data_IF_625387969488
#
_entry.id   IF_625387969488
#
_cell.length_a   1.000
_cell.length_b   1.000
_cell.length_c   1.000
_cell.angle_alpha   90.00
_cell.angle_beta   90.00
_cell.angle_gamma   90.00
#
_symmetry.space_group_name_H-M   'P 1'
#
loop_
_entity.id
_entity.type
_entity.pdbx_description
1 polymer ?
#
# COMPACT_ATOMS: atom_id res chain seq x y z
N UNK A 1 -23.37 39.39 69.03
CA UNK A 1 -22.06 40.95 68.95
C UNK A 1 -21.94 40.26 67.51
N UNK A 2 -22.10 40.74 66.23
CA UNK A 2 -21.67 41.82 65.15
C UNK A 2 -20.87 41.22 64.40
N UNK A 3 -21.11 40.78 62.98
CA UNK A 3 -21.64 41.66 62.04
C UNK A 3 -19.85 42.06 61.19
N UNK A 4 -20.61 41.75 59.51
CA UNK A 4 -19.28 42.08 58.88
C UNK A 4 -18.30 41.37 57.80
N UNK A 5 -18.97 40.89 56.68
CA UNK A 5 -19.04 41.58 55.38
C UNK A 5 -17.48 42.22 54.90
N UNK A 6 -17.42 42.03 53.34
CA UNK A 6 -15.92 42.60 52.82
C UNK A 6 -15.40 41.65 52.31
N UNK A 7 -14.39 41.85 50.99
CA UNK A 7 -14.69 42.42 49.99
C UNK A 7 -13.69 42.05 49.02
N UNK A 8 -13.72 41.72 47.86
CA UNK A 8 -12.91 41.92 46.53
C UNK A 8 -11.53 42.15 46.58
N UNK A 9 -10.52 41.98 45.68
CA UNK A 9 -9.35 42.07 45.53
C UNK A 9 -8.76 41.47 44.28
N UNK A 10 -8.96 41.73 42.91
CA UNK A 10 -8.24 41.25 42.15
C UNK A 10 -7.00 42.08 41.55
N UNK A 11 -6.32 41.47 41.36
CA UNK A 11 -4.39 41.99 40.76
C UNK A 11 -3.96 41.30 39.57
N UNK A 12 -4.19 41.71 38.54
CA UNK A 12 -3.39 41.03 37.56
C UNK A 12 -1.94 41.68 37.28
N UNK A 13 -1.03 40.91 37.34
CA UNK A 13 0.46 41.60 37.14
C UNK A 13 0.99 40.31 36.19
N UNK A 14 1.07 40.74 34.96
CA UNK A 14 2.11 40.20 33.22
C UNK A 14 3.29 40.95 33.92
N UNK A 15 4.17 40.46 33.91
CA UNK A 15 5.51 41.07 33.61
C UNK A 15 6.48 41.13 32.37
N UNK A 16 6.84 42.42 32.03
CA UNK A 16 7.17 42.54 30.77
C UNK A 16 8.74 42.03 30.30
N UNK A 17 8.98 41.28 29.26
CA UNK A 17 11.19 41.07 29.27
C UNK A 17 11.83 41.93 28.95
N UNK A 18 12.29 43.09 29.36
CA UNK A 18 13.12 43.95 28.58
C UNK A 18 14.01 43.84 27.13
N UNK A 19 14.13 44.17 25.89
CA UNK A 19 14.57 44.06 24.87
C UNK A 19 15.57 45.54 24.92
N UNK A 20 16.77 45.04 24.75
CA UNK A 20 18.14 46.05 23.98
C UNK A 20 18.45 45.66 22.97
N UNK A 21 18.36 46.06 21.65
CA UNK A 21 19.85 46.52 21.04
C UNK A 21 19.77 45.56 19.95
N UNK A 22 19.93 45.88 18.84
CA UNK A 22 20.38 45.79 17.31
C UNK A 22 19.56 45.06 15.96
N UNK A 23 19.53 46.43 15.32
CA UNK A 23 19.54 46.58 13.95
C UNK A 23 18.69 45.65 12.98
N UNK A 24 17.63 45.56 12.68
CA UNK A 24 17.10 45.95 10.85
C UNK A 24 16.50 44.55 10.41
N UNK A 25 15.49 44.41 10.03
CA UNK A 25 14.46 44.38 8.56
C UNK A 25 13.63 43.11 9.12
N UNK A 26 11.86 43.35 9.29
CA UNK A 26 10.88 42.59 8.95
C UNK A 26 10.37 41.02 9.44
N UNK A 27 9.57 40.81 10.63
CA UNK A 27 8.10 41.36 10.60
C UNK A 27 7.36 40.36 10.36
N UNK A 28 7.64 38.88 10.93
CA UNK A 28 5.44 38.32 11.37
C UNK A 28 5.79 37.70 12.88
N UNK A 29 5.15 38.89 13.34
CA UNK A 29 4.45 38.60 14.45
C UNK A 29 3.54 37.79 14.96
N UNK A 30 3.48 36.62 15.14
CA UNK A 30 2.13 35.95 15.98
C UNK A 30 1.33 36.60 16.83
N UNK A 31 0.40 37.00 17.01
CA UNK A 31 -0.43 37.50 18.24
C UNK A 31 -0.56 35.90 18.34
N UNK A 32 -0.62 36.06 19.75
CA UNK A 32 -1.56 35.17 20.35
C UNK A 32 -2.26 35.47 21.71
N UNK A 33 -3.78 35.93 21.75
CA UNK A 33 -4.52 36.62 23.25
C UNK A 33 -4.76 35.35 23.50
N UNK A 34 -4.68 34.80 24.84
CA UNK A 34 -5.46 33.79 25.32
C UNK A 34 -6.91 34.46 25.36
N UNK A 35 -7.46 33.06 24.70
CA UNK A 35 -9.29 33.73 25.26
C UNK A 35 -9.47 32.11 25.95
N UNK A 36 -9.69 32.36 27.28
CA UNK A 36 -10.85 31.71 28.01
C UNK A 36 -12.16 31.39 27.64
N UNK A 37 -12.43 30.25 28.09
CA UNK A 37 -13.76 30.12 28.60
C UNK A 37 -14.83 30.00 27.45
N UNK A 38 -15.60 29.22 26.64
CA UNK A 38 -16.75 29.26 25.92
C UNK A 38 -17.17 27.63 25.69
N UNK A 39 -16.51 27.03 26.65
CA UNK A 39 -16.87 25.32 25.94
C UNK A 39 -17.23 24.18 27.40
N UNK A 40 -18.16 24.98 28.51
CA UNK A 40 -17.94 24.12 29.88
C UNK A 40 -19.18 24.77 30.26
N UNK A 41 -20.58 24.93 29.32
CA UNK A 41 -21.64 25.47 30.57
C UNK A 41 -23.46 24.77 29.58
N UNK A 42 -22.84 23.64 29.16
CA UNK A 42 -24.26 23.22 27.90
C UNK A 42 -24.88 21.84 28.12
N UNK A 43 -24.39 20.96 29.31
CA UNK A 43 -25.12 19.38 29.83
C UNK A 43 -25.05 19.46 31.08
N UNK A 44 -25.47 20.16 31.86
CA UNK A 44 -26.16 19.76 32.84
C UNK A 44 -27.25 20.84 33.61
N UNK A 45 -28.25 20.66 33.08
CA UNK A 45 -29.55 21.30 33.44
C UNK A 45 -30.77 20.24 33.36
N UNK A 46 -30.90 19.58 33.97
CA UNK A 46 -32.13 19.20 34.80
C UNK A 46 -33.44 18.60 33.96
N UNK A 47 -33.99 17.22 33.85
CA UNK A 47 -34.96 16.67 33.35
C UNK A 47 -35.97 17.07 34.31
N UNK A 48 -36.28 17.65 35.17
CA UNK A 48 -37.76 18.22 35.86
C UNK A 48 -38.36 19.48 35.04
N UNK A 49 -38.12 20.32 34.37
CA UNK A 49 -39.28 21.65 33.69
C UNK A 49 -39.51 21.47 32.37
N UNK A 50 -40.01 20.37 32.04
CA UNK A 50 -40.67 20.02 30.62
C UNK A 50 -42.08 19.53 31.12
N UNK A 51 -42.48 19.96 32.45
CA UNK A 51 -43.95 19.41 32.84
C UNK A 51 -44.91 21.18 32.87
N UNK A 52 -44.47 22.40 32.38
CA UNK A 52 -45.23 23.10 32.58
C UNK A 52 -45.15 24.59 31.59
N UNK A 53 -44.99 23.77 30.35
CA UNK A 53 -45.64 24.20 29.30
C UNK A 53 -46.17 23.95 28.15
N UNK A 54 -47.37 23.09 28.69
CA UNK A 54 -48.61 22.86 27.68
C UNK A 54 -49.77 22.51 28.21
N UNK A 55 -50.22 23.96 28.38
CA UNK A 55 -51.23 24.93 28.05
C UNK A 55 -51.30 26.34 27.74
N UNK A 56 -52.15 25.88 26.41
CA UNK A 56 -52.22 27.86 25.90
C UNK A 56 -51.79 28.23 24.52
N UNK A 57 -51.98 27.13 23.64
CA UNK A 57 -52.39 27.83 22.17
C UNK A 57 -52.84 26.82 21.39
N UNK A 58 -53.82 26.82 21.13
CA UNK A 58 -54.76 26.26 20.18
C UNK A 58 -54.91 26.67 18.86
N UNK A 59 -54.25 25.46 17.36
CA UNK A 59 -54.68 25.32 16.27
C UNK A 59 -53.64 26.25 15.40
N UNK A 60 -52.79 25.34 14.38
CA UNK A 60 -52.59 26.02 12.84
C UNK A 60 -51.05 25.86 13.50
N UNK A 61 -50.33 24.65 13.59
CA UNK A 61 -48.62 24.68 13.13
C UNK A 61 -48.05 23.32 13.37
N UNK A 62 -48.99 22.42 13.36
CA UNK A 62 -48.09 21.04 13.98
C UNK A 62 -48.03 20.17 12.87
N UNK A 63 -48.87 20.47 11.19
CA UNK A 63 -47.99 19.58 9.84
C UNK A 63 -46.95 20.42 9.39
N UNK A 64 -46.57 21.62 9.92
CA UNK A 64 -45.68 22.52 9.18
C UNK A 64 -44.17 22.13 10.40
N UNK A 65 -44.18 21.79 11.59
CA UNK A 65 -43.33 21.48 12.44
C UNK A 65 -42.58 19.62 12.20
N UNK A 66 -43.97 19.05 12.21
CA UNK A 66 -43.77 17.27 11.82
C UNK A 66 -43.29 17.16 10.60
N UNK A 67 -43.55 18.23 9.56
CA UNK A 67 -42.85 18.06 8.57
C UNK A 67 -41.14 18.55 8.40
N UNK A 68 -41.08 19.78 9.11
CA UNK A 68 -39.61 20.23 9.41
C UNK A 68 -39.20 19.17 9.84
N UNK A 69 -39.57 18.45 10.78
CA UNK A 69 -38.69 17.12 12.05
C UNK A 69 -38.67 16.06 11.03
N UNK A 70 -39.64 15.72 10.19
CA UNK A 70 -39.38 14.44 9.08
C UNK A 70 -37.94 14.92 8.42
N UNK A 71 -37.91 16.37 7.29
CA UNK A 71 -37.02 16.91 6.45
C UNK A 71 -36.05 16.71 6.95
N UNK A 72 -35.40 16.94 8.41
CA UNK A 72 -34.23 17.13 8.95
C UNK A 72 -33.93 15.88 9.09
N UNK A 73 -35.02 14.62 9.63
CA UNK A 73 -34.42 13.46 9.97
C UNK A 73 -34.21 12.62 8.89
N UNK A 74 -35.04 12.96 7.48
CA UNK A 74 -34.95 12.61 6.26
C UNK A 74 -32.98 12.75 5.78
N UNK A 75 -32.63 14.07 5.64
CA UNK A 75 -31.44 14.90 5.63
C UNK A 75 -30.19 14.48 6.79
N UNK A 76 -30.74 13.91 7.88
CA UNK A 76 -29.67 13.04 8.57
C UNK A 76 -29.61 12.07 8.16
N UNK A 77 -30.42 10.66 7.59
CA UNK A 77 -30.62 9.79 7.58
C UNK A 77 -29.83 9.27 6.16
N UNK A 78 -29.43 10.22 5.68
CA UNK A 78 -28.71 10.36 4.27
C UNK A 78 -27.11 10.38 4.58
N UNK A 79 -26.89 10.32 5.63
CA UNK A 79 -25.46 10.57 6.21
C UNK A 79 -25.00 9.50 7.32
N UNK A 80 -25.60 8.43 6.65
CA UNK A 80 -25.12 7.47 7.23
C UNK A 80 -23.27 7.30 6.69
N UNK A 81 -22.74 6.43 7.54
CA UNK A 81 -21.20 6.65 6.91
C UNK A 81 -21.46 4.77 6.31
N UNK A 82 -21.34 4.61 4.55
CA UNK A 82 -21.04 3.58 3.96
C UNK A 82 -21.49 2.48 4.86
N UNK A 83 -21.90 1.48 5.20
CA UNK A 83 -22.17 0.21 5.30
C UNK A 83 -20.99 -0.70 5.05
N UNK A 84 -20.77 -1.94 5.37
CA UNK A 84 -19.90 -3.16 4.39
C UNK A 84 -20.56 -3.63 3.32
N UNK A 85 -20.04 -3.37 2.28
CA UNK A 85 -21.18 -3.80 0.35
C UNK A 85 -21.56 -4.71 0.70
N UNK A 86 -23.37 -5.00 0.69
CA UNK A 86 -23.95 -5.80 0.81
C UNK A 86 -24.32 -6.83 -0.20
N UNK A 87 -23.09 -6.30 -1.43
CA UNK A 87 -22.83 -8.01 -2.49
C UNK A 87 -21.58 -8.41 -2.22
N UNK A 88 -21.04 -8.04 -1.00
CA UNK A 88 -19.78 -8.90 -1.07
C UNK A 88 -19.62 -10.04 0.56
N UNK A 89 -19.12 -10.64 0.30
CA UNK A 89 -19.21 -12.31 1.16
C UNK A 89 -19.00 -11.48 2.65
N UNK A 90 -20.00 -11.39 3.70
CA UNK A 90 -19.41 -10.72 5.00
C UNK A 90 -17.90 -11.14 5.47
N UNK A 91 -17.50 -10.27 6.28
CA UNK A 91 -16.39 -10.93 6.87
C UNK A 91 -16.56 -11.97 7.70
N UNK A 92 -15.44 -12.70 8.25
CA UNK A 92 -15.22 -13.81 9.14
C UNK A 92 -15.42 -13.31 10.73
N UNK A 93 -16.00 -14.08 11.47
CA UNK A 93 -15.93 -13.37 13.09
C UNK A 93 -14.52 -13.98 13.45
N UNK A 94 -13.79 -13.16 13.64
CA UNK A 94 -12.15 -12.75 13.81
C UNK A 94 -11.98 -14.05 14.76
N UNK A 95 -13.04 -14.78 15.87
CA UNK A 95 -12.30 -15.74 16.83
C UNK A 95 -11.66 -16.69 16.06
N UNK A 96 -12.21 -17.45 15.08
CA UNK A 96 -11.87 -18.70 14.52
C UNK A 96 -10.42 -18.57 13.71
N UNK A 97 -10.13 -17.59 13.43
CA UNK A 97 -8.85 -17.93 12.48
C UNK A 97 -7.85 -16.93 12.68
N UNK A 98 -7.10 -17.41 14.27
CA UNK A 98 -6.49 -16.54 15.21
C UNK A 98 -4.87 -16.51 14.85
N UNK A 99 -3.68 -15.85 14.62
CA UNK A 99 -2.51 -16.21 14.57
C UNK A 99 -2.06 -15.42 15.59
N UNK A 100 -1.45 -15.78 16.93
CA UNK A 100 -1.46 -14.84 18.35
C UNK A 100 -1.95 -13.53 18.84
N UNK A 101 -3.76 -13.92 18.57
CA UNK A 101 -4.42 -12.81 18.74
C UNK A 101 -4.79 -11.89 17.42
N UNK A 102 -4.23 -12.39 16.26
CA UNK A 102 -4.62 -10.90 14.86
C UNK A 102 -5.27 -11.74 14.12
N UNK A 103 -6.20 -11.37 13.19
CA UNK A 103 -6.92 -12.23 12.27
C UNK A 103 -6.07 -13.03 11.47
N UNK A 104 -6.00 -13.99 10.84
CA UNK A 104 -5.05 -14.96 9.67
C UNK A 104 -5.54 -14.32 8.71
N UNK A 105 -4.17 -13.63 7.97
CA UNK A 105 -4.01 -12.80 6.58
C UNK A 105 -3.69 -13.74 5.48
N UNK A 106 -2.95 -14.91 5.68
CA UNK A 106 -2.43 -15.67 4.95
C UNK A 106 -3.00 -15.88 3.87
N UNK A 107 -1.91 -16.13 3.19
CA UNK A 107 -3.03 -16.58 1.45
C UNK A 107 -2.33 -15.43 0.26
N UNK A 108 -3.11 -16.05 -0.74
CA UNK A 108 -2.61 -15.52 -2.15
C UNK A 108 -3.56 -14.54 -2.58
N UNK A 109 -3.37 -13.65 -3.23
CA UNK A 109 -4.26 -12.63 -3.70
C UNK A 109 -4.16 -11.95 -5.18
N UNK A 110 -5.12 -12.09 -5.68
CA UNK A 110 -4.66 -11.62 -6.89
C UNK A 110 -5.55 -9.67 -7.48
N UNK A 111 -5.27 -9.12 -8.71
CA UNK A 111 -5.72 -7.89 -8.66
C UNK A 111 -5.07 -7.13 -7.53
N UNK A 112 -4.09 -7.11 -7.23
CA UNK A 112 -3.66 -6.32 -5.85
C UNK A 112 -2.85 -5.37 -6.63
N UNK A 113 -3.46 -4.06 -5.81
CA UNK A 113 -3.05 -2.78 -6.56
C UNK A 113 -2.17 -1.78 -5.95
N UNK A 114 -1.68 -0.77 -5.89
CA UNK A 114 -0.17 -0.24 -5.75
C UNK A 114 -0.97 0.31 -4.31
N UNK A 115 -2.45 0.42 -4.47
CA UNK A 115 -3.57 1.06 -2.89
C UNK A 115 -2.92 0.56 -1.89
N UNK A 116 -2.76 -0.90 -1.67
CA UNK A 116 -2.63 -2.21 -0.94
C UNK A 116 -1.52 -1.35 -0.07
N UNK A 117 -0.19 -0.87 -0.55
CA UNK A 117 0.78 -0.69 0.27
C UNK A 117 0.65 0.60 0.55
N UNK A 118 -0.27 1.48 -0.09
CA UNK A 118 -0.04 2.83 0.57
C UNK A 118 -1.21 2.64 1.82
N UNK A 119 -2.16 1.83 1.70
CA UNK A 119 -3.19 1.48 2.93
C UNK A 119 -2.02 1.05 4.63
N UNK A 120 -1.34 -0.19 3.61
CA UNK A 120 0.01 -0.27 4.92
C UNK A 120 1.14 0.53 5.92
N UNK A 121 1.97 0.60 4.43
CA UNK A 121 2.78 2.08 4.67
C UNK A 121 2.56 3.66 4.46
N UNK A 122 3.50 4.35 5.10
CA UNK A 122 3.11 6.13 5.12
C UNK A 122 3.74 6.50 3.95
N UNK A 123 3.36 5.70 2.60
CA UNK A 123 3.76 6.19 1.51
C UNK A 123 2.64 7.08 1.06
N UNK A 124 3.28 7.95 0.29
CA UNK A 124 2.21 9.44 -0.42
C UNK A 124 1.47 8.23 -1.64
N UNK A 125 0.74 9.22 -1.56
CA UNK A 125 -0.79 8.48 -2.69
C UNK A 125 0.10 9.43 -4.27
N UNK A 126 0.63 8.79 -4.90
CA UNK A 126 1.48 9.08 -6.12
C UNK A 126 0.25 9.64 -6.92
N UNK A 127 0.01 10.54 -6.80
CA UNK A 127 -1.40 11.22 -8.11
C UNK A 127 -1.22 10.39 -9.47
N UNK A 128 -1.98 9.77 -9.24
CA UNK A 128 -3.39 9.60 -10.68
C UNK A 128 -2.28 8.36 -11.74
N UNK A 129 -2.72 7.09 -11.56
CA UNK A 129 -2.43 5.89 -12.61
C UNK A 129 -2.52 6.73 -14.16
N UNK A 130 -1.69 6.06 -14.79
CA UNK A 130 -1.92 6.13 -16.27
C UNK A 130 -1.60 4.19 -16.39
N UNK A 131 -2.75 3.21 -16.41
CA UNK A 131 -2.45 2.33 -16.62
C UNK A 131 -2.37 1.00 -15.95
N UNK A 132 -3.00 0.60 -15.59
CA UNK A 132 -3.42 -1.02 -14.70
C UNK A 132 -3.04 -1.54 -14.15
N UNK A 133 -3.05 -1.48 -12.23
CA UNK A 133 -2.32 -1.87 -11.45
C UNK A 133 -3.29 -3.74 -11.06
N UNK A 134 -4.19 -3.59 -12.07
CA UNK A 134 -4.56 -5.26 -12.21
C UNK A 134 -3.32 -6.37 -12.34
N UNK A 135 -2.56 -6.51 -12.84
CA UNK A 135 -1.24 -6.77 -13.04
C UNK A 135 -0.88 -7.60 -11.86
N UNK A 136 -0.90 -7.13 -10.73
CA UNK A 136 -0.21 -7.70 -9.45
C UNK A 136 -0.86 -8.26 -8.99
N UNK A 137 -0.16 -9.69 -8.11
CA UNK A 137 -0.88 -10.48 -7.21
C UNK A 137 -0.06 -9.88 -5.66
N UNK A 138 -0.80 -10.42 -4.70
CA UNK A 138 -0.14 -10.45 -3.42
C UNK A 138 0.14 -11.91 -2.59
N UNK A 139 1.24 -11.95 -2.02
CA UNK A 139 1.68 -13.11 -1.26
C UNK A 139 1.70 -12.61 0.44
N UNK A 140 0.43 -13.45 1.01
CA UNK A 140 0.39 -12.93 2.42
C UNK A 140 1.22 -13.94 3.09
N UNK A 141 2.08 -13.72 4.03
CA UNK A 141 2.93 -14.63 4.91
C UNK A 141 2.55 -14.29 6.61
N UNK A 142 2.01 -14.88 8.01
CA UNK A 142 1.75 -14.39 8.99
C UNK A 142 2.79 -15.62 9.58
N UNK A 143 3.40 -15.18 10.65
CA UNK A 143 3.88 -15.32 11.93
C UNK A 143 3.13 -16.43 12.77
N UNK A 144 3.30 -17.63 13.12
CA UNK A 144 1.76 -18.42 13.75
C UNK A 144 1.76 -17.62 15.57
N UNK A 145 2.55 -17.18 16.13
CA UNK A 145 2.35 -15.65 17.07
C UNK A 145 1.98 -14.46 16.65
N UNK A 146 1.43 -14.64 15.58
CA UNK A 146 0.78 -12.98 14.66
C UNK A 146 1.94 -11.84 14.86
N UNK A 147 3.61 -11.68 15.25
CA UNK A 147 4.04 -10.48 15.39
C UNK A 147 4.19 -10.43 14.23
N UNK A 148 4.52 -11.09 13.08
CA UNK A 148 4.81 -10.41 11.85
C UNK A 148 4.07 -10.98 10.54
N UNK A 149 3.84 -9.99 9.75
CA UNK A 149 3.11 -10.00 8.64
C UNK A 149 4.34 -9.61 7.22
N UNK A 150 4.35 -11.10 6.41
CA UNK A 150 5.02 -10.52 5.43
C UNK A 150 4.52 -10.57 4.25
N UNK A 151 4.25 -9.67 3.03
CA UNK A 151 3.93 -9.39 2.00
C UNK A 151 4.92 -9.22 0.66
N UNK A 152 4.45 -10.17 -0.25
CA UNK A 152 6.00 -10.45 -1.83
C UNK A 152 4.76 -10.17 -2.72
N UNK A 153 4.71 -9.14 -3.65
CA UNK A 153 3.98 -8.36 -4.48
C UNK A 153 4.61 -9.29 -5.60
N UNK A 154 4.21 -9.46 -6.56
CA UNK A 154 4.42 -10.09 -7.51
C UNK A 154 3.61 -10.03 -9.36
N UNK A 155 3.89 -10.37 -10.05
CA UNK A 155 3.12 -10.35 -10.92
C UNK A 155 2.08 -11.38 -11.26
N UNK A 156 0.88 -11.87 -11.42
CA UNK A 156 0.06 -11.94 -12.37
C UNK A 156 -0.12 -12.91 -13.14
N UNK A 157 -1.04 -13.59 -13.72
CA UNK A 157 -1.11 -14.45 -15.19
C UNK A 157 -1.06 -13.33 -16.05
N UNK A 158 -1.89 -12.02 -16.17
CA UNK A 158 -2.26 -10.84 -16.96
C UNK A 158 -0.73 -10.08 -16.96
N UNK A 159 0.17 -9.36 -15.99
CA UNK A 159 1.02 -8.98 -15.79
C UNK A 159 2.21 -9.55 -16.61
N UNK A 160 2.20 -11.16 -16.00
CA UNK A 160 3.80 -11.83 -16.76
C UNK A 160 3.18 -11.60 -18.23
N UNK A 161 1.92 -11.81 -18.89
CA UNK A 161 1.70 -11.49 -20.63
C UNK A 161 1.98 -10.19 -20.95
N UNK A 162 1.83 -9.03 -20.12
CA UNK A 162 1.84 -7.93 -20.63
C UNK A 162 3.29 -7.23 -20.28
N UNK A 163 4.29 -8.15 -19.18
CA UNK A 163 5.30 -7.64 -19.12
C UNK A 163 6.42 -8.24 -20.44
N UNK A 164 6.11 -9.40 -20.86
CA UNK A 164 6.46 -10.57 -21.44
C UNK A 164 7.02 -9.74 -23.25
N UNK A 165 5.33 -8.68 -23.42
CA UNK A 165 4.89 -8.37 -24.61
C UNK A 165 5.70 -6.69 -24.47
N UNK A 166 6.32 -5.98 -23.25
CA UNK A 166 6.97 -5.03 -23.03
C UNK A 166 5.52 -3.79 -22.74
N UNK A 167 4.67 -4.03 -22.42
CA UNK A 167 3.15 -3.41 -22.34
C UNK A 167 2.75 -2.99 -21.14
N UNK A 168 3.63 -3.17 -19.96
CA UNK A 168 3.65 -2.76 -18.97
C UNK A 168 4.51 -1.09 -18.57
N UNK A 169 3.77 -0.41 -18.46
CA UNK A 169 4.34 1.19 -17.86
C UNK A 169 4.09 1.12 -16.27
N UNK A 170 5.47 0.70 -15.94
CA UNK A 170 5.85 1.25 -14.61
C UNK A 170 6.12 2.99 -14.27
N UNK A 171 5.68 3.61 -13.82
CA UNK A 171 6.12 4.70 -13.04
C UNK A 171 7.67 4.79 -12.84
N UNK A 172 8.24 5.63 -13.90
CA UNK A 172 9.93 5.35 -14.01
C UNK A 172 10.47 5.36 -12.88
N UNK A 173 10.15 5.85 -11.97
CA UNK A 173 10.99 6.19 -10.20
C UNK A 173 10.30 5.23 -9.40
N UNK A 174 10.02 3.75 -9.64
CA UNK A 174 9.87 2.58 -8.54
C UNK A 174 9.27 1.42 -9.60
N UNK A 175 10.10 0.78 -10.34
CA UNK A 175 10.37 0.05 -11.54
C UNK A 175 10.49 -1.64 -10.67
N UNK A 176 9.50 -1.81 -9.59
CA UNK A 176 9.34 -2.98 -8.99
C UNK A 176 8.01 -3.81 -9.09
N UNK A 177 7.86 -4.52 -10.41
CA UNK A 177 6.49 -5.50 -9.62
C UNK A 177 7.27 -6.69 -9.05
N UNK A 178 7.83 -6.39 -7.83
CA UNK A 178 8.56 -8.02 -7.20
C UNK A 178 9.14 -6.86 -6.56
N UNK A 179 7.98 -6.71 -5.04
CA UNK A 179 8.28 -6.57 -3.74
C UNK A 179 8.53 -7.06 -2.77
N UNK A 180 8.61 -7.02 -1.71
CA UNK A 180 8.92 -7.76 -0.67
C UNK A 180 8.72 -6.94 0.38
N UNK A 181 7.81 -6.96 1.63
CA UNK A 181 7.97 -6.18 2.74
C UNK A 181 7.37 -6.96 3.96
N UNK A 182 8.30 -6.74 5.17
CA UNK A 182 7.66 -7.94 6.30
C UNK A 182 7.87 -6.61 7.60
N UNK A 183 6.47 -6.78 8.02
CA UNK A 183 5.57 -5.57 8.86
C UNK A 183 5.53 -6.95 9.91
N UNK A 184 5.74 -5.68 11.24
CA UNK A 184 6.15 -5.76 12.89
C UNK A 184 4.87 -5.54 13.49
N UNK A 185 4.31 -6.04 14.01
CA UNK A 185 3.25 -6.01 15.13
C UNK A 185 3.63 -4.85 16.28
N UNK A 186 2.98 -3.76 16.83
CA UNK A 186 3.52 -2.61 17.07
C UNK A 186 4.04 -1.66 16.59
N UNK A 187 4.71 -1.93 15.80
CA UNK A 187 5.89 -0.93 15.08
C UNK A 187 5.08 -0.46 13.37
N UNK A 188 4.75 -1.35 12.70
CA UNK A 188 3.85 -1.20 11.31
C UNK A 188 2.49 -1.61 11.71
N UNK A 189 1.97 -2.76 12.44
CA UNK A 189 0.42 -2.90 12.69
C UNK A 189 0.25 -3.41 13.74
N UNK A 190 -1.08 -3.25 14.23
CA UNK A 190 -1.89 -4.12 15.73
C UNK A 190 -2.78 -4.41 15.17
N UNK A 191 -3.34 -5.62 16.15
CA UNK A 191 -4.68 -6.21 16.06
C UNK A 191 -5.41 -5.85 17.27
N UNK A 192 -6.41 -5.55 16.43
CA UNK A 192 -7.62 -5.07 17.46
C UNK A 192 -8.85 -5.47 17.20
N UNK A 193 -9.91 -5.71 17.65
CA UNK A 193 -11.48 -6.20 17.73
C UNK A 193 -11.50 -7.19 16.33
N UNK A 194 -10.35 -7.61 16.22
CA UNK A 194 -10.73 -8.85 15.40
C UNK A 194 -10.22 -8.31 13.83
N UNK A 195 -9.10 -7.59 13.59
CA UNK A 195 -8.77 -6.48 12.89
C UNK A 195 -7.09 -6.58 12.75
N UNK A 196 -6.98 -6.62 11.73
CA UNK A 196 -5.52 -5.94 11.46
C UNK A 196 -5.06 -4.49 11.67
N UNK A 197 -4.92 -3.29 11.96
CA UNK A 197 -4.65 -1.93 12.04
C UNK A 197 -3.49 -1.47 11.73
N UNK A 198 -3.44 -0.67 10.79
CA UNK A 198 -2.22 0.06 10.01
C UNK A 198 -1.81 1.01 10.90
N UNK A 199 -0.67 1.17 11.17
CA UNK A 199 -0.11 2.40 12.40
C UNK A 199 0.13 3.74 11.65
N UNK A 200 0.55 3.16 10.19
CA UNK A 200 1.59 4.31 9.39
C UNK A 200 0.30 4.97 8.62
N UNK A 201 -0.65 4.54 8.33
CA UNK A 201 -2.48 4.82 7.23
C UNK A 201 -2.24 6.25 8.21
N UNK A 202 -2.58 7.01 9.16
CA UNK A 202 -3.11 8.10 9.34
C UNK A 202 -1.36 9.13 9.73
N UNK A 203 -0.21 8.54 9.42
CA UNK A 203 0.77 9.08 9.67
C UNK A 203 1.07 9.66 7.89
N UNK A 204 0.46 8.85 6.30
CA UNK A 204 0.58 9.40 5.55
C UNK A 204 0.34 11.22 5.47
N UNK A 205 1.06 12.48 4.71
CA UNK A 205 0.73 13.79 4.48
C UNK A 205 -0.57 13.48 4.10
N UNK A 206 -1.51 15.11 4.78
CA UNK A 206 -2.17 14.78 4.13
C UNK A 206 -2.51 16.00 3.15
N UNK A 207 -3.58 15.27 1.81
CA UNK A 207 -3.39 15.93 0.53
C UNK A 207 -4.31 17.14 1.21
N UNK A 208 -4.23 18.13 0.10
CA UNK A 208 -5.67 19.23 0.57
C UNK A 208 -6.98 18.99 0.81
N UNK A 209 -7.30 19.09 2.25
CA UNK A 209 -8.69 18.42 2.65
C UNK A 209 -8.90 17.25 2.90
N UNK A 210 -7.70 16.76 3.15
CA UNK A 210 -8.15 15.28 2.93
C UNK A 210 -7.01 14.32 4.71
N UNK A 211 -7.44 13.82 5.82
CA UNK A 211 -6.66 13.84 7.35
C UNK A 211 -6.98 12.16 7.08
N UNK A 212 -5.97 11.14 6.59
CA UNK A 212 -6.01 9.89 6.85
C UNK A 212 -6.28 9.30 8.34
N UNK A 213 -7.16 8.57 8.75
CA UNK A 213 -7.66 8.12 10.36
C UNK A 213 -7.00 6.56 10.40
N UNK A 214 -7.51 6.06 9.92
CA UNK A 214 -7.55 4.42 10.35
C UNK A 214 -7.50 3.14 8.80
N UNK A 215 -6.74 2.55 8.62
CA UNK A 215 -6.88 1.74 7.81
C UNK A 215 -6.87 0.19 8.06
N UNK A 216 -7.73 -0.64 8.00
CA UNK A 216 -7.58 -1.78 9.26
C UNK A 216 -8.08 -3.19 8.41
N UNK A 217 -7.76 -4.37 8.15
CA UNK A 217 -7.61 -4.96 7.12
C UNK A 217 -7.93 -6.52 8.07
N UNK A 218 -8.85 -7.90 7.25
CA UNK A 218 -8.95 -8.93 7.49
C UNK A 218 -9.71 -9.97 6.20
N UNK A 219 -10.09 -10.89 6.50
CA UNK A 219 -10.68 -11.82 5.86
C UNK A 219 -12.19 -11.99 5.22
N UNK A 220 -12.73 -12.18 4.30
CA UNK A 220 -14.19 -12.48 4.17
C UNK A 220 -13.98 -14.05 4.05
N UNK A 221 -15.77 -14.34 4.36
CA UNK A 221 -15.77 -15.37 3.82
C UNK A 221 -15.67 -16.53 2.78
N UNK A 222 -15.15 -15.34 1.85
CA UNK A 222 -14.88 -16.67 0.82
C UNK A 222 -13.78 -16.18 0.95
N UNK A 223 -12.41 -15.88 1.67
CA UNK A 223 -11.64 -16.03 2.24
C UNK A 223 -10.34 -14.63 1.20
N UNK A 224 -11.46 -13.35 0.46
CA UNK A 224 -11.14 -12.62 0.08
C UNK A 224 -10.42 -11.35 1.44
N UNK A 225 -9.09 -10.80 0.93
CA UNK A 225 -8.90 -10.12 1.48
C UNK A 225 -9.33 -8.31 1.78
N UNK A 226 -9.80 -8.21 2.50
CA UNK A 226 -10.69 -6.66 2.70
C UNK A 226 -9.90 -5.77 3.82
N UNK A 227 -10.03 -4.37 3.34
CA UNK A 227 -9.38 -3.13 3.46
C UNK A 227 -10.90 -2.24 4.09
N UNK A 228 -10.71 -1.86 4.81
CA UNK A 228 -11.49 -0.94 5.73
C UNK A 228 -11.15 0.81 5.76
N UNK A 229 -11.00 1.20 5.17
CA UNK A 229 -10.06 3.06 5.40
C UNK A 229 -11.06 4.14 5.85
N UNK A 230 -10.84 4.75 6.90
CA UNK A 230 -11.34 6.01 7.07
C UNK A 230 -10.60 7.42 7.17
N UNK A 231 -11.55 8.22 6.57
CA UNK A 231 -10.23 9.66 5.87
C UNK A 231 -11.41 10.39 6.33
N UNK A 232 -10.79 11.89 7.34
CA UNK A 232 -11.45 13.23 7.98
C UNK A 232 -11.16 14.00 6.11
N UNK A 233 -12.40 14.37 5.43
CA UNK A 233 -12.56 14.71 4.13
C UNK A 233 -13.08 16.22 4.92
N UNK A 234 -12.10 17.90 4.36
CA UNK A 234 -13.18 18.94 4.95
C UNK A 234 -13.52 19.21 2.95
N UNK A 235 -14.97 19.36 3.28
CA UNK A 235 -15.51 20.05 2.66
C UNK A 235 -15.93 21.35 2.46
N UNK A 236 -16.09 21.93 1.23
CA UNK A 236 -16.74 23.29 1.25
C UNK A 236 -18.09 23.75 1.42
N UNK A 237 -18.65 23.97 1.90
CA UNK A 237 -20.27 24.26 1.70
C UNK A 237 -20.31 25.81 0.78
N UNK A 238 -20.27 25.86 -0.23
CA UNK A 238 -20.27 26.92 -1.20
C UNK A 238 -21.95 27.56 -0.71
N UNK A 239 -22.05 28.18 0.06
CA UNK A 239 -23.07 29.23 0.14
C UNK A 239 -23.00 30.36 -0.46
N UNK A 240 -23.66 30.64 -1.31
CA UNK A 240 -24.11 31.63 -2.63
C UNK A 240 -23.84 33.04 -2.18
N UNK A 241 -22.63 33.55 -2.73
CA UNK A 241 -21.97 35.11 -3.21
C UNK A 241 -21.79 36.12 -1.76
N UNK A 242 -22.26 35.61 -0.97
CA UNK A 242 -22.08 36.71 -0.01
C UNK A 242 -21.46 36.76 1.46
N UNK A 243 -20.92 35.59 1.59
CA UNK A 243 -20.68 35.56 3.36
C UNK A 243 -19.63 33.71 3.36
N UNK A 244 -18.64 33.91 3.65
CA UNK A 244 -17.38 32.95 3.81
C UNK A 244 -17.93 31.55 3.43
N UNK A 245 -16.53 30.85 2.74
CA UNK A 245 -17.02 29.20 2.87
C UNK A 245 -16.86 28.94 4.35
N UNK A 246 -17.69 28.02 4.19
CA UNK A 246 -17.78 27.54 5.36
C UNK A 246 -16.71 26.01 5.32
N UNK A 247 -16.21 25.36 6.40
CA UNK A 247 -15.67 24.11 6.19
C UNK A 247 -16.39 23.20 6.71
N UNK A 248 -16.83 21.92 6.41
CA UNK A 248 -17.31 20.85 7.13
C UNK A 248 -16.23 19.93 7.12
N UNK A 249 -15.75 18.83 8.30
CA UNK A 249 -14.99 17.83 8.28
C UNK A 249 -15.94 17.07 8.13
N UNK A 250 -15.70 16.28 7.22
CA UNK A 250 -16.88 14.90 7.78
C UNK A 250 -15.91 13.53 7.25
N UNK A 251 -15.85 12.25 8.02
CA UNK A 251 -15.35 11.64 7.85
C UNK A 251 -16.08 10.36 6.84
N UNK A 252 -14.90 10.02 5.65
CA UNK A 252 -15.07 9.40 4.51
C UNK A 252 -14.96 7.88 4.95
N UNK A 253 -15.57 6.68 4.35
CA UNK A 253 -15.19 5.34 4.37
C UNK A 253 -15.28 5.16 3.07
N UNK A 254 -13.92 4.35 3.21
CA UNK A 254 -13.96 3.23 1.90
C UNK A 254 -13.89 2.21 2.19
N UNK A 255 -13.91 1.24 1.05
CA UNK A 255 -13.84 -0.16 1.11
C UNK A 255 -13.18 -0.83 -0.40
N UNK A 256 -12.25 -1.69 0.55
CA UNK A 256 -11.26 -2.23 -0.42
C UNK A 256 -11.58 -3.98 -0.49
N UNK A 257 -11.55 -4.61 -1.79
CA UNK A 257 -11.37 -6.00 -1.60
C UNK A 257 -10.60 -6.87 -2.76
N UNK A 258 -9.73 -7.70 -2.31
CA UNK A 258 -8.85 -8.41 -3.23
C UNK A 258 -9.37 -10.05 -3.12
N UNK A 259 -9.36 -10.66 -4.07
CA UNK A 259 -9.93 -11.58 -4.34
C UNK A 259 -8.90 -12.58 -3.56
N UNK A 260 -9.27 -14.05 -3.17
CA UNK A 260 -8.38 -15.15 -3.17
C UNK A 260 -8.18 -15.64 -4.02
N UNK A 261 -6.52 -15.81 -4.66
CA UNK A 261 -6.26 -16.30 -5.77
C UNK A 261 -6.95 -18.15 -5.56
N UNK A 262 -7.26 -18.01 -6.93
CA UNK A 262 -7.81 -19.60 -7.03
C UNK A 262 -6.47 -20.85 -7.64
N UNK A 263 -6.41 -21.89 -7.13
CA UNK A 263 -5.56 -23.17 -7.74
C UNK A 263 -4.91 -22.91 -8.96
N UNK A 264 -6.44 -23.22 -9.79
CA UNK A 264 -5.86 -23.09 -11.01
C UNK A 264 -5.31 -21.91 -11.67
N UNK A 265 -5.84 -20.64 -11.05
CA UNK A 265 -4.55 -19.61 -11.45
C UNK A 265 -3.12 -19.54 -11.04
N UNK A 266 -2.80 -20.30 -9.95
CA UNK A 266 -1.76 -20.13 -10.03
C UNK A 266 -0.53 -21.44 -11.26
N UNK A 267 -2.07 -22.54 -11.45
CA UNK A 267 -1.08 -23.64 -11.82
C UNK A 267 -0.87 -22.84 -13.57
N UNK A 268 -1.73 -22.24 -13.95
CA UNK A 268 -1.71 -21.24 -15.07
C UNK A 268 -0.27 -20.36 -15.12
N UNK A 269 -0.35 -19.04 -13.84
CA UNK A 269 0.68 -18.76 -13.74
C UNK A 269 2.20 -19.07 -13.61
N UNK A 270 2.28 -20.68 -12.91
CA UNK A 270 3.36 -21.44 -12.94
C UNK A 270 4.07 -22.10 -14.32
N UNK A 271 2.59 -22.28 -15.18
CA UNK A 271 2.67 -22.70 -16.61
C UNK A 271 3.31 -21.53 -17.31
N UNK A 272 3.15 -20.58 -17.47
CA UNK A 272 3.73 -19.36 -17.67
C UNK A 272 5.06 -19.27 -17.62
N UNK A 273 5.38 -19.24 -16.58
CA UNK A 273 6.54 -18.62 -16.04
C UNK A 273 7.87 -19.75 -16.46
N UNK A 274 9.05 -18.94 -17.08
CA UNK A 274 10.20 -19.26 -17.81
C UNK A 274 11.34 -18.50 -17.56
N UNK A 275 12.77 -18.74 -18.25
CA UNK A 275 13.72 -18.22 -18.64
C UNK A 275 14.01 -17.88 -20.03
N UNK A 276 14.14 -16.59 -20.85
CA UNK A 276 14.05 -16.91 -22.61
C UNK A 276 15.78 -16.55 -22.64
N UNK A 277 15.77 -16.64 -23.68
CA UNK A 277 17.25 -15.87 -24.92
C UNK A 277 17.06 -16.06 -25.67
N UNK A 278 17.37 -14.83 -26.04
CA UNK A 278 17.01 -13.81 -27.32
C UNK A 278 19.00 -13.57 -27.98
N UNK A 279 18.85 -13.49 -29.41
CA UNK A 279 19.65 -12.70 -29.63
C UNK A 279 19.25 -11.20 -30.70
N UNK A 280 19.92 -10.26 -30.54
CA UNK A 280 20.05 -8.41 -30.67
C UNK A 280 20.05 -9.42 -32.40
N UNK A 281 19.22 -7.80 -32.77
CA UNK A 281 19.62 -8.42 -34.64
C UNK A 281 20.83 -7.67 -34.73
N UNK A 282 21.34 -6.56 -34.21
CA UNK A 282 22.83 -6.55 -34.99
C UNK A 282 24.15 -7.35 -34.08
N UNK A 283 24.98 -7.56 -34.96
CA UNK A 283 25.95 -8.41 -34.78
C UNK A 283 27.38 -7.28 -34.01
N UNK A 284 28.18 -7.98 -33.37
CA UNK A 284 29.10 -7.04 -32.48
C UNK A 284 30.63 -7.42 -33.01
N UNK A 285 30.79 -7.18 -34.10
CA UNK A 285 32.20 -7.92 -35.07
C UNK A 285 31.72 -9.33 -35.89
N UNK A 286 32.45 -10.08 -36.54
CA UNK A 286 32.58 -11.06 -37.48
C UNK A 286 31.90 -12.09 -36.22
N UNK A 287 32.63 -12.50 -35.36
CA UNK A 287 33.13 -13.39 -34.25
C UNK A 287 31.93 -13.55 -32.82
N UNK A 288 30.86 -12.71 -32.50
CA UNK A 288 29.61 -12.99 -31.40
C UNK A 288 28.87 -12.62 -32.73
N UNK A 289 27.46 -12.99 -31.51
CA UNK A 289 26.35 -12.43 -31.55
C UNK A 289 25.76 -11.73 -29.70
N UNK A 290 25.59 -10.14 -29.87
CA UNK A 290 25.08 -10.05 -28.11
C UNK A 290 23.92 -11.15 -28.07
N UNK A 291 23.52 -11.44 -27.16
CA UNK A 291 21.83 -11.71 -26.27
C UNK A 291 21.60 -11.60 -25.25
N UNK A 292 20.17 -11.47 -24.86
CA UNK A 292 19.74 -11.23 -23.77
C UNK A 292 19.13 -12.61 -23.21
N UNK A 293 19.44 -12.67 -22.09
CA UNK A 293 18.52 -13.69 -20.85
C UNK A 293 17.73 -12.48 -19.77
N UNK A 294 16.69 -13.55 -20.11
CA UNK A 294 15.72 -12.74 -19.27
C UNK A 294 15.10 -13.96 -18.12
N UNK A 295 14.83 -13.20 -16.74
CA UNK A 295 14.32 -14.06 -15.55
C UNK A 295 12.81 -13.73 -15.67
N UNK A 296 11.95 -14.87 -16.35
CA UNK A 296 10.39 -13.99 -16.04
C UNK A 296 9.57 -15.33 -14.95
N UNK A 297 10.68 -15.72 -14.43
CA UNK A 297 9.88 -16.16 -12.95
C UNK A 297 9.63 -15.07 -11.75
N UNK A 298 8.72 -15.47 -10.68
CA UNK A 298 8.30 -14.98 -9.91
C UNK A 298 9.48 -15.41 -8.99
N UNK A 299 10.07 -15.58 -9.02
CA UNK A 299 10.95 -15.90 -7.71
C UNK A 299 12.52 -15.83 -8.58
N UNK A 300 13.22 -15.52 -7.44
CA UNK A 300 14.89 -16.19 -8.29
C UNK A 300 15.72 -16.95 -8.42
N UNK A 301 16.44 -16.91 -9.31
CA UNK A 301 17.13 -18.55 -10.17
C UNK A 301 18.94 -18.11 -9.76
N UNK A 302 18.92 -19.32 -9.18
CA UNK A 302 20.68 -19.43 -9.91
C UNK A 302 20.92 -19.72 -10.94
N UNK A 303 21.82 -19.06 -11.79
CA UNK A 303 22.40 -19.07 -12.68
C UNK A 303 24.12 -19.35 -13.03
N UNK A 304 24.74 -20.21 -13.97
CA UNK A 304 25.83 -20.56 -14.61
C UNK A 304 25.63 -20.39 -15.89
N UNK A 305 27.18 -19.57 -16.62
CA UNK A 305 27.25 -20.06 -17.66
C UNK A 305 28.57 -20.71 -17.64
N UNK A 306 28.18 -22.11 -19.03
CA UNK A 306 29.67 -22.34 -18.83
C UNK A 306 30.03 -22.37 -21.06
N UNK A 307 30.95 -21.32 -20.97
CA UNK A 307 31.44 -20.73 -22.13
C UNK A 307 33.14 -21.01 -22.20
N UNK A 308 33.10 -21.61 -23.34
CA UNK A 308 34.76 -22.22 -23.80
C UNK A 308 35.30 -23.35 -22.85
N UNK A 309 34.69 -24.23 -21.95
CA UNK A 309 35.07 -24.81 -21.14
C UNK A 309 35.30 -24.05 -19.58
N UNK A 310 35.11 -22.53 -19.41
CA UNK A 310 35.10 -21.90 -18.42
C UNK A 310 33.86 -21.55 -17.53
N UNK A 311 33.61 -21.93 -16.52
CA UNK A 311 32.48 -21.67 -15.50
C UNK A 311 32.51 -20.33 -15.28
N UNK A 312 31.77 -19.80 -15.47
CA UNK A 312 31.36 -18.37 -15.58
C UNK A 312 29.93 -18.01 -14.30
N UNK A 313 29.88 -17.50 -12.94
CA UNK A 313 28.78 -17.28 -12.21
C UNK A 313 28.49 -15.38 -12.59
N UNK A 314 27.53 -15.49 -13.55
CA UNK A 314 26.98 -13.89 -13.68
C UNK A 314 26.77 -13.11 -12.65
N UNK A 315 26.94 -12.03 -11.88
CA UNK A 315 26.39 -11.22 -11.06
C UNK A 315 25.22 -10.40 -11.55
N UNK A 316 24.23 -10.94 -11.47
CA UNK A 316 22.87 -9.75 -12.17
C UNK A 316 23.39 -8.33 -11.78
N UNK A 317 22.85 -7.57 -12.52
CA UNK A 317 22.48 -6.31 -11.58
C UNK A 317 21.80 -6.43 -10.82
N UNK A 318 21.88 -6.63 -9.24
CA UNK A 318 21.31 -6.88 -8.10
C UNK A 318 20.31 -5.88 -8.24
N UNK A 319 18.84 -5.69 -8.09
CA UNK A 319 17.85 -5.50 -8.21
C UNK A 319 18.35 -4.30 -6.78
N UNK A 320 18.65 -2.89 -7.14
CA UNK A 320 18.69 -2.43 -5.32
C UNK A 320 17.79 -2.93 -4.48
N UNK A 321 18.37 -3.81 -3.58
CA UNK A 321 17.76 -4.27 -2.39
C UNK A 321 16.65 -3.15 -1.67
N UNK A 322 15.75 -3.18 -1.54
CA UNK A 322 14.95 -2.47 -0.63
C UNK A 322 15.41 -2.70 0.69
N UNK A 323 16.08 -1.64 1.48
CA UNK A 323 16.24 -1.20 2.25
C UNK A 323 15.91 -1.55 3.44
N UNK A 324 14.89 -2.73 3.25
CA UNK A 324 13.77 -3.29 4.36
C UNK A 324 14.05 -4.90 4.19
N UNK A 325 15.61 -5.28 3.51
CA UNK A 325 15.25 -6.51 3.91
C UNK A 325 16.62 -7.14 4.68
N UNK A 326 16.23 -6.57 6.16
CA UNK A 326 16.63 -6.65 7.74
C UNK A 326 16.65 -8.12 8.02
N UNK A 327 16.89 -8.97 8.02
CA UNK A 327 16.84 -10.33 8.22
C UNK A 327 15.33 -11.31 8.32
N UNK A 328 15.63 -12.62 8.03
CA UNK A 328 16.67 -13.46 8.02
C UNK A 328 17.44 -13.06 6.54
N UNK A 329 18.70 -13.22 6.16
CA UNK A 329 19.38 -12.98 4.98
C UNK A 329 18.90 -13.27 3.36
N UNK A 330 17.90 -12.69 2.79
CA UNK A 330 17.85 -13.61 1.68
C UNK A 330 18.42 -14.72 1.30
N UNK A 331 17.30 -15.76 0.89
CA UNK A 331 18.49 -16.76 0.12
C UNK A 331 19.74 -16.81 -0.60
N UNK A 332 20.10 -17.45 -0.62
CA UNK A 332 21.73 -17.22 -1.38
C UNK A 332 21.94 -18.39 -2.39
N UNK A 333 22.47 -18.38 -3.68
CA UNK A 333 22.45 -19.13 -3.91
C UNK A 333 23.81 -20.08 -3.85
N UNK A 334 24.04 -21.34 -4.44
CA UNK A 334 25.49 -22.31 -3.83
C UNK A 334 26.67 -21.18 -4.48
N UNK A 335 27.97 -21.23 -3.78
CA UNK A 335 28.90 -20.82 -4.01
C UNK A 335 29.45 -20.91 -5.68
N UNK A 336 29.84 -20.37 -6.35
CA UNK A 336 30.41 -20.69 -8.00
C UNK A 336 28.80 -20.17 -8.88
N UNK A 337 27.35 -19.73 -8.32
CA UNK A 337 26.44 -19.40 -9.04
C UNK A 337 25.86 -17.79 -8.96
N UNK A 338 26.12 -17.52 -10.11
CA UNK A 338 24.84 -16.43 -9.68
C UNK A 338 23.36 -16.08 -9.45
N UNK A 339 23.24 -15.11 -8.45
CA UNK A 339 21.76 -15.04 -8.35
C UNK A 339 21.20 -13.75 -9.14
N UNK A 340 20.17 -14.13 -9.90
CA UNK A 340 18.97 -13.63 -10.56
C UNK A 340 18.04 -13.14 -10.00
N UNK A 341 17.67 -12.29 -9.91
CA UNK A 341 16.01 -11.88 -9.23
C UNK A 341 14.97 -12.15 -10.14
N UNK A 342 13.64 -12.08 -10.02
CA UNK A 342 12.38 -11.64 -11.27
C UNK A 342 13.02 -10.50 -11.55
N UNK A 343 13.01 -10.43 -13.23
CA UNK A 343 12.38 -9.21 -13.80
C UNK A 343 14.22 -9.06 -14.76
N UNK A 344 15.02 -9.23 -13.87
CA UNK A 344 16.72 -8.87 -13.96
C UNK A 344 16.84 -9.76 -15.68
N UNK A 345 17.81 -9.51 -16.24
CA UNK A 345 18.22 -9.37 -17.83
C UNK A 345 19.82 -9.14 -17.48
N UNK A 346 20.14 -10.24 -18.12
CA UNK A 346 21.68 -10.79 -18.33
C UNK A 346 21.72 -9.77 -20.28
N UNK A 347 22.79 -9.45 -20.66
CA UNK A 347 23.20 -9.42 -22.07
C UNK A 347 24.22 -9.93 -21.69
N UNK A 348 24.94 -10.61 -22.86
CA UNK A 348 26.32 -11.31 -22.77
C UNK A 348 26.41 -11.59 -24.74
N UNK A 349 27.45 -11.66 -25.20
CA UNK A 349 28.19 -12.16 -25.91
C UNK A 349 28.39 -13.32 -26.17
N UNK A 350 27.91 -14.38 -26.99
CA UNK A 350 28.03 -15.70 -27.37
C UNK A 350 28.79 -15.48 -28.89
N UNK A 351 30.01 -16.63 -28.90
CA UNK A 351 30.56 -16.69 -30.07
C UNK A 351 29.87 -17.05 -31.17
N UNK A 352 29.98 -17.33 -32.40
CA UNK A 352 29.82 -17.91 -33.25
C UNK A 352 30.34 -19.42 -33.69
N UNK A 353 30.10 -20.21 -34.02
CA UNK A 353 30.65 -22.01 -34.28
C UNK A 353 31.82 -21.38 -35.27
N UNK A 354 31.71 -21.00 -36.27
CA UNK A 354 32.86 -20.75 -37.25
C UNK A 354 34.14 -20.24 -36.66
N UNK A 355 34.08 -19.55 -35.84
CA UNK A 355 35.70 -19.13 -34.93
C UNK A 355 35.89 -19.85 -33.89
N UNK A 356 35.66 -21.01 -33.40
CA UNK A 356 36.10 -22.20 -32.44
C UNK A 356 35.51 -22.04 -31.45
N UNK A 357 34.01 -22.10 -31.48
CA UNK A 357 33.07 -22.94 -30.23
C UNK A 357 32.96 -24.10 -29.65
N UNK A 358 33.67 -24.68 -28.78
CA UNK A 358 32.43 -25.48 -28.09
C UNK A 358 30.98 -24.87 -27.94
N UNK A 359 30.36 -26.08 -27.51
CA UNK A 359 29.17 -25.84 -27.47
C UNK A 359 28.80 -24.42 -25.95
N UNK A 360 28.10 -23.77 -25.96
CA UNK A 360 28.05 -23.25 -25.04
C UNK A 360 26.61 -23.48 -24.26
N UNK A 361 27.31 -23.39 -22.90
CA UNK A 361 25.98 -23.73 -21.75
C UNK A 361 25.42 -22.73 -21.21
N UNK A 362 24.00 -22.59 -20.74
CA UNK A 362 23.59 -22.01 -19.72
C UNK A 362 22.66 -22.64 -18.84
N UNK A 363 23.35 -22.82 -17.28
CA UNK A 363 22.85 -23.97 -16.52
C UNK A 363 21.52 -22.93 -15.77
N UNK A 364 20.82 -23.29 -14.79
CA UNK A 364 19.65 -22.46 -13.77
C UNK A 364 18.83 -23.76 -13.40
N UNK A 365 18.86 -23.01 -12.45
CA UNK A 365 17.44 -23.83 -11.25
C UNK A 365 16.75 -22.35 -10.23
N UNK A 366 15.61 -22.94 -10.09
CA UNK A 366 15.06 -22.14 -9.25
C UNK A 366 15.42 -22.10 -8.11
N UNK A 367 15.62 -20.99 -7.04
CA UNK A 367 16.64 -20.82 -5.68
C UNK A 367 15.67 -22.01 -4.62
N UNK A 368 14.28 -22.06 -4.90
CA UNK A 368 13.37 -22.51 -3.43
C UNK A 368 14.20 -24.50 -3.81
N UNK A 369 13.98 -24.65 -5.04
CA UNK A 369 14.06 -25.60 -5.57
C UNK A 369 15.18 -26.31 -5.55
N UNK A 370 16.29 -25.45 -5.89
CA UNK A 370 17.46 -25.81 -5.18
C UNK A 370 17.94 -26.52 -6.49
N UNK A 371 19.31 -27.57 -6.96
CA UNK A 371 19.80 -28.19 -7.91
C UNK A 371 19.24 -29.23 -8.23
N UNK A 372 17.90 -29.76 -7.47
CA UNK A 372 16.85 -30.77 -8.08
C UNK A 372 15.98 -29.89 -9.26
N UNK A 373 15.92 -28.83 -9.47
CA UNK A 373 14.98 -27.93 -10.61
C UNK A 373 16.28 -27.82 -11.50
N UNK A 374 17.38 -28.66 -11.68
CA UNK A 374 18.54 -28.05 -12.97
C UNK A 374 17.75 -27.84 -14.15
N UNK A 375 17.53 -26.85 -15.04
CA UNK A 375 17.77 -27.49 -16.83
C UNK A 375 19.29 -26.20 -16.68
N UNK A 376 18.91 -26.97 -18.12
CA UNK A 376 20.16 -26.46 -19.31
C UNK A 376 19.75 -25.69 -20.56
N UNK A 377 19.92 -24.37 -21.08
CA UNK A 377 19.71 -24.78 -22.20
C UNK A 377 21.44 -24.28 -23.01
N UNK A 378 21.15 -25.31 -24.44
CA UNK A 378 22.68 -25.60 -24.90
C UNK A 378 22.51 -24.51 -26.34
N UNK A 379 23.80 -23.63 -26.19
CA UNK A 379 23.91 -22.83 -27.36
C UNK A 379 24.85 -23.54 -28.18
N UNK A 380 24.36 -24.05 -28.92
CA UNK A 380 25.62 -24.44 -30.31
C UNK A 380 26.00 -23.37 -31.32
N UNK A 381 24.84 -22.52 -31.61
CA UNK A 381 24.84 -21.26 -32.27
C UNK A 381 24.16 -19.98 -32.57
N UNK A 382 24.66 -18.98 -31.77
CA UNK A 382 24.13 -18.10 -31.31
C UNK A 382 23.31 -16.98 -32.05
N UNK A 383 23.42 -17.26 -33.86
CA UNK A 383 22.82 -16.73 -34.99
C UNK A 383 21.51 -17.56 -34.86
N UNK A 384 21.20 -18.88 -34.41
CA UNK A 384 20.17 -19.29 -34.34
C UNK A 384 19.24 -19.38 -33.65
N UNK A 385 19.35 -18.18 -32.38
CA UNK A 385 18.61 -17.88 -31.29
C UNK A 385 17.38 -17.16 -32.11
N UNK A 386 16.44 -17.33 -31.21
CA UNK A 386 14.94 -16.12 -31.28
C UNK A 386 15.68 -15.27 -31.30
N UNK A 387 15.56 -14.05 -32.28
CA UNK A 387 15.89 -12.75 -32.54
C UNK A 387 15.13 -11.86 -31.45
N UNK A 388 15.26 -10.87 -30.59
CA UNK A 388 14.81 -9.73 -30.18
C UNK A 388 13.64 -9.48 -30.59
N UNK A 389 12.07 -9.34 -29.89
CA UNK A 389 10.91 -8.76 -30.85
C UNK A 389 11.42 -7.31 -30.79
N UNK A 390 11.29 -6.85 -32.28
CA UNK A 390 10.81 -5.05 -32.52
C UNK A 390 10.34 -4.27 -31.24
N UNK A 391 10.33 -3.01 -31.44
CA UNK A 391 9.54 -1.77 -30.45
C UNK A 391 9.00 -1.32 -31.20
#
# INVERSE_FOLDING_TARGET
MASQLGRLGLSSHCRTPAVRGGGRVAQSATWRCANDDVVAAALATDARTWRALTIGAMTKSTTLQSLLVLAVTVLLASCSPPEYPADWPKPVDAWLDRRGGCPDLSGDFDAVRTELIWLLLAERQKTAADKYHHEQRARFTQADDGNWLRIELSLNERGLRDYRANQLRFNLDDPMPFRRLTLYRDQDFQCRSGWLESLHYPEASSTTGVQRKLARFRRDADHGLVAETVSAVERTLSYSSATGAAFITQDEREWHRWPQRSPEADQRLGAEQSVTLYRYDWQNGPSSVPTRFNNYRMQPICLQLHVFGTVIAPAGPELRRSRDDVSPLPPQCPIGWGKFDPGETLRREFALPEYGGESQQIVWFPLEQGESGRQMILVNDAAHLPMMPER
#
